data_IF_050360691271
#
_entry.id   IF_050360691271
#
_cell.length_a   1.000
_cell.length_b   1.000
_cell.length_c   1.000
_cell.angle_alpha   90.00
_cell.angle_beta   90.00
_cell.angle_gamma   90.00
#
_symmetry.space_group_name_H-M   'P 1'
#
loop_
_entity.id
_entity.type
_entity.pdbx_description
1 polymer ?
#
# COMPACT_ATOMS: atom_id res chain seq x y z
N UNK A 1 74.99 10.90 -0.20
CA UNK A 1 73.94 9.95 0.93
C UNK A 1 72.73 11.31 1.12
N UNK A 2 71.95 11.78 0.30
CA UNK A 2 70.53 12.08 0.47
C UNK A 2 69.33 11.48 -0.47
N UNK A 3 69.62 10.67 -1.23
CA UNK A 3 68.01 10.36 -1.83
C UNK A 3 67.49 8.73 -1.33
N UNK A 4 67.87 8.24 -0.14
CA UNK A 4 67.48 7.46 0.79
C UNK A 4 65.90 7.68 1.42
N UNK A 5 66.09 9.27 1.69
CA UNK A 5 65.28 9.85 2.51
C UNK A 5 63.68 10.33 1.40
N UNK A 6 63.83 10.69 0.72
CA UNK A 6 62.75 11.17 -0.40
C UNK A 6 61.99 10.18 -0.98
N UNK A 7 62.53 8.81 -1.27
CA UNK A 7 61.70 7.40 -1.72
C UNK A 7 61.40 6.64 -1.05
N UNK A 8 61.74 7.06 0.62
CA UNK A 8 60.78 5.52 1.59
C UNK A 8 59.57 7.00 1.63
N UNK A 9 59.58 7.90 1.58
CA UNK A 9 58.60 9.08 1.65
C UNK A 9 57.59 9.18 0.78
N UNK A 10 57.81 8.94 -0.51
CA UNK A 10 57.45 8.32 -1.70
C UNK A 10 56.40 7.82 -2.14
N UNK A 11 56.49 6.54 -0.93
CA UNK A 11 56.40 5.27 -1.04
C UNK A 11 55.37 5.19 -0.13
N UNK A 12 55.25 5.72 0.96
CA UNK A 12 54.61 5.85 2.13
C UNK A 12 53.16 6.81 1.74
N UNK A 13 53.35 7.73 1.17
CA UNK A 13 52.05 8.61 0.24
C UNK A 13 51.50 7.49 -0.62
N UNK A 14 51.64 6.87 -1.77
CA UNK A 14 51.63 5.97 -2.71
C UNK A 14 50.74 4.53 -1.99
N UNK A 15 51.27 4.11 -1.22
CA UNK A 15 50.82 2.79 -0.38
C UNK A 15 49.43 3.58 0.44
N UNK A 16 49.22 4.57 1.25
CA UNK A 16 48.18 5.54 1.61
C UNK A 16 46.93 6.01 0.69
N UNK A 17 47.73 5.93 -0.81
CA UNK A 17 46.15 6.38 -1.75
C UNK A 17 45.77 5.44 -1.96
N UNK A 18 46.58 4.40 -2.19
CA UNK A 18 46.09 2.94 -2.82
C UNK A 18 45.23 2.17 -2.02
N UNK A 19 45.65 2.69 -0.46
CA UNK A 19 44.25 2.13 0.74
C UNK A 19 43.66 3.01 0.68
N UNK A 20 43.74 4.55 0.43
CA UNK A 20 42.14 5.09 -0.07
C UNK A 20 41.40 4.46 -1.18
N UNK A 21 42.02 4.38 -2.03
CA UNK A 21 40.85 3.88 -3.29
C UNK A 21 40.37 2.80 -3.10
N UNK A 22 41.13 1.78 -2.86
CA UNK A 22 40.78 0.48 -2.39
C UNK A 22 39.64 0.48 -1.25
N UNK A 23 39.71 1.29 -0.22
CA UNK A 23 38.10 1.70 0.65
C UNK A 23 37.11 2.12 -0.44
N UNK A 24 37.43 3.11 -0.81
CA UNK A 24 36.38 3.28 -1.87
C UNK A 24 35.72 3.09 -2.83
N UNK A 25 36.49 1.46 -2.95
CA UNK A 25 35.97 1.18 -4.28
C UNK A 25 35.18 -0.27 -3.45
N UNK A 26 35.82 -0.92 -2.31
CA UNK A 26 35.05 -1.72 -1.67
C UNK A 26 33.71 -0.81 -0.79
N UNK A 27 33.55 0.29 -0.76
CA UNK A 27 32.83 1.09 -0.11
C UNK A 27 31.12 1.16 -1.41
N UNK A 28 31.85 1.24 -2.98
CA UNK A 28 30.78 1.40 -3.82
C UNK A 28 30.48 0.38 -4.43
N UNK A 29 31.52 -1.07 -4.14
CA UNK A 29 31.37 -1.86 -4.66
C UNK A 29 29.69 -3.09 -3.35
N UNK A 30 30.00 -2.37 -1.75
CA UNK A 30 28.82 -2.38 -1.22
C UNK A 30 28.02 -1.99 -1.27
N UNK A 31 27.51 -0.89 -1.69
CA UNK A 31 26.29 0.03 -2.18
C UNK A 31 25.82 -0.21 -3.15
N UNK A 32 26.46 -0.54 -4.66
CA UNK A 32 25.90 -1.70 -5.33
C UNK A 32 25.28 -2.27 -5.59
N UNK A 33 25.86 -3.23 -4.41
CA UNK A 33 25.05 -4.68 -3.96
C UNK A 33 23.87 -4.45 -3.13
N UNK A 34 24.09 -3.39 -2.15
CA UNK A 34 22.49 -3.36 -1.18
C UNK A 34 21.73 -3.28 -2.41
N UNK A 35 21.59 -2.47 -3.13
CA UNK A 35 20.63 -1.59 -4.12
C UNK A 35 19.96 -3.24 -4.87
N UNK A 36 20.85 -3.63 -5.19
CA UNK A 36 20.31 -5.08 -5.90
C UNK A 36 18.98 -6.01 -4.94
N UNK A 37 20.15 -6.10 -3.30
CA UNK A 37 19.13 -6.76 -2.86
C UNK A 37 17.67 -6.21 -2.72
N UNK A 38 17.40 -4.81 -2.51
CA UNK A 38 16.32 -4.01 -2.22
C UNK A 38 15.27 -4.13 -3.81
N UNK A 39 15.84 -4.22 -5.04
CA UNK A 39 15.53 -4.60 -5.85
C UNK A 39 14.19 -5.90 -6.13
N UNK A 40 15.13 -6.71 -6.15
CA UNK A 40 14.27 -8.12 -5.95
C UNK A 40 13.80 -8.36 -5.13
N UNK A 41 13.69 -7.92 -3.85
CA UNK A 41 12.48 -7.49 -2.48
C UNK A 41 11.46 -7.34 -3.09
N UNK A 42 11.42 -5.88 -4.08
CA UNK A 42 10.30 -5.44 -4.16
C UNK A 42 9.21 -5.99 -6.03
N UNK A 43 10.53 -7.14 -6.35
CA UNK A 43 10.13 -7.34 -7.48
C UNK A 43 8.80 -8.91 -6.85
N UNK A 44 9.49 -9.71 -5.88
CA UNK A 44 8.78 -10.74 -5.14
C UNK A 44 7.13 -10.46 -4.70
N UNK A 45 6.57 -9.16 -3.75
CA UNK A 45 5.47 -8.42 -3.24
C UNK A 45 4.78 -8.34 -4.61
N UNK A 46 5.03 -7.23 -5.50
CA UNK A 46 4.15 -7.02 -6.61
C UNK A 46 4.15 -8.52 -7.00
N UNK A 47 4.71 -9.65 -8.08
CA UNK A 47 3.91 -10.91 -8.12
C UNK A 47 3.16 -11.36 -7.48
N UNK A 48 3.15 -11.38 -6.10
CA UNK A 48 1.95 -11.90 -5.42
C UNK A 48 0.79 -10.89 -5.52
N UNK A 49 0.91 -9.52 -5.61
CA UNK A 49 -0.18 -8.74 -5.32
C UNK A 49 -0.88 -9.21 -7.03
N UNK A 50 0.31 -9.41 -7.99
CA UNK A 50 -0.77 -9.29 -9.04
C UNK A 50 -0.92 -10.71 -9.84
N UNK A 51 -1.30 -11.58 -8.91
CA UNK A 51 -1.34 -12.99 -8.82
C UNK A 51 -2.93 -13.58 -8.05
N UNK A 52 -3.44 -12.00 -7.47
CA UNK A 52 -4.25 -11.90 -6.60
C UNK A 52 -5.63 -10.61 -7.41
N UNK A 53 -4.57 -10.06 -8.00
CA UNK A 53 -5.71 -8.83 -8.66
C UNK A 53 -4.81 -8.32 -9.69
N UNK A 54 -5.28 -8.83 -10.93
CA UNK A 54 -4.88 -8.26 -12.46
C UNK A 54 -4.48 -7.32 -12.63
N UNK A 55 -3.16 -7.75 -13.04
CA UNK A 55 -2.14 -6.21 -13.12
C UNK A 55 -2.74 -5.13 -14.22
N UNK A 56 -3.45 -5.58 -14.97
CA UNK A 56 -4.20 -4.59 -15.66
C UNK A 56 -4.88 -3.66 -14.72
N UNK A 57 -6.31 -4.41 -13.90
CA UNK A 57 -7.08 -3.51 -13.23
C UNK A 57 -6.49 -2.76 -12.06
N UNK A 58 -5.18 -2.99 -11.91
CA UNK A 58 -4.15 -1.71 -11.50
C UNK A 58 -3.79 -1.04 -11.48
N UNK A 59 -3.28 -0.89 -13.00
CA UNK A 59 -2.91 -0.10 -14.48
C UNK A 59 -4.00 1.01 -14.58
N UNK A 60 -5.45 0.51 -14.39
CA UNK A 60 -6.71 0.61 -14.60
C UNK A 60 -6.96 1.93 -13.29
N UNK A 61 -7.02 1.56 -12.30
CA UNK A 61 -6.95 1.94 -10.90
C UNK A 61 -5.88 3.03 -10.90
N UNK A 62 -4.81 2.94 -11.44
CA UNK A 62 -3.85 3.76 -11.00
C UNK A 62 -3.84 5.05 -11.93
N UNK A 63 -4.35 5.49 -13.22
CA UNK A 63 -5.32 6.15 -14.04
C UNK A 63 -6.19 7.55 -12.98
N UNK A 64 -6.38 7.15 -11.84
CA UNK A 64 -7.24 8.24 -10.86
C UNK A 64 -7.11 7.54 -9.57
N UNK A 65 -5.69 6.96 -9.32
CA UNK A 65 -5.64 7.34 -7.54
C UNK A 65 -4.47 6.86 -7.24
N UNK A 66 -3.47 7.71 -6.41
CA UNK A 66 -2.16 6.88 -6.45
C UNK A 66 -1.97 6.02 -6.27
N UNK A 67 -0.78 5.17 -6.80
CA UNK A 67 -0.46 3.68 -5.78
C UNK A 67 0.91 3.84 -5.75
N UNK A 68 1.40 4.05 -4.43
CA UNK A 68 2.80 3.86 -3.96
C UNK A 68 3.50 2.34 -3.73
N UNK A 69 4.60 2.43 -3.88
CA UNK A 69 5.67 1.14 -4.44
C UNK A 69 6.49 1.82 -3.02
N UNK A 70 7.23 0.68 -2.73
CA UNK A 70 8.71 0.30 -1.75
C UNK A 70 8.10 -0.34 -0.74
N UNK A 71 9.03 -0.80 0.16
CA UNK A 71 8.64 -1.77 1.01
C UNK A 71 9.09 -1.38 2.23
N UNK A 72 9.18 0.11 3.01
CA UNK A 72 9.39 0.98 4.03
C UNK A 72 8.30 1.31 4.30
N UNK A 73 6.41 1.13 3.97
CA UNK A 73 6.05 2.09 4.59
C UNK A 73 5.88 2.69 5.57
N UNK A 74 4.72 3.85 5.84
CA UNK A 74 4.39 3.81 7.49
C UNK A 74 3.96 3.22 8.53
N UNK A 75 3.89 3.07 9.76
CA UNK A 75 3.17 2.41 10.71
C UNK A 75 2.03 3.42 10.74
N UNK A 76 0.66 2.72 9.58
CA UNK A 76 -0.80 3.16 9.77
C UNK A 76 -1.26 2.71 10.94
N UNK A 77 -1.26 1.51 11.75
CA UNK A 77 -2.34 1.23 12.87
C UNK A 77 -3.26 2.21 13.65
N UNK A 78 -4.32 1.98 13.33
CA UNK A 78 -5.40 3.35 14.08
C UNK A 78 -6.38 2.68 13.05
N UNK A 79 -8.22 3.65 13.91
CA UNK A 79 -8.83 3.54 13.80
C UNK A 79 -9.49 4.97 12.99
N UNK A 80 -10.10 4.74 11.70
CA UNK A 80 -9.80 5.89 10.99
C UNK A 80 -11.53 5.99 10.46
N UNK A 81 -11.78 7.61 10.10
CA UNK A 81 -12.94 8.45 9.11
C UNK A 81 -12.70 8.77 8.20
N UNK A 82 -12.98 8.25 6.86
CA UNK A 82 -13.70 9.02 5.76
C UNK A 82 -15.14 10.08 6.09
N UNK A 83 -14.80 11.14 5.52
CA UNK A 83 -15.76 12.18 5.86
C UNK A 83 -15.42 13.56 5.50
N UNK A 84 -16.35 13.54 4.44
CA UNK A 84 -17.23 13.24 3.58
C UNK A 84 -16.37 12.23 2.95
N UNK A 85 -17.43 10.68 2.30
CA UNK A 85 -16.75 10.19 1.23
C UNK A 85 -17.59 10.26 0.17
N UNK A 86 -16.62 10.69 -1.21
CA UNK A 86 -17.43 10.90 -2.60
C UNK A 86 -16.98 9.41 -3.38
N UNK A 87 -17.55 9.89 -4.48
CA UNK A 87 -17.29 8.76 -5.32
C UNK A 87 -16.44 9.79 -6.34
N UNK A 88 -14.86 9.20 -6.61
CA UNK A 88 -14.46 9.81 -7.40
C UNK A 88 -14.49 9.52 -8.97
N UNK A 89 -14.59 8.14 -9.41
CA UNK A 89 -14.81 7.21 -10.31
C UNK A 89 -15.31 5.58 -10.20
N UNK A 90 -15.99 5.65 -11.06
CA UNK A 90 -16.63 3.96 -11.37
C UNK A 90 -16.82 4.23 -12.66
N UNK A 91 -15.92 2.64 -13.17
CA UNK A 91 -15.52 1.74 -14.35
C UNK A 91 -16.55 1.58 -15.09
N UNK A 92 -17.82 1.49 -14.54
CA UNK A 92 -18.82 1.15 -15.11
C UNK A 92 -20.28 2.37 -15.62
N UNK A 93 -19.25 3.81 -15.20
CA UNK A 93 -20.75 4.25 -15.34
C UNK A 93 -19.61 6.14 -14.79
N UNK A 94 -18.19 6.05 -15.76
CA UNK A 94 -17.60 7.46 -15.73
C UNK A 94 -18.24 8.39 -14.69
N UNK A 95 -19.62 9.46 -15.78
CA UNK A 95 -20.01 9.88 -15.69
C UNK A 95 -20.90 10.01 -14.07
N UNK A 96 -20.91 9.18 -13.17
CA UNK A 96 -21.57 9.10 -12.22
C UNK A 96 -21.05 10.00 -10.99
N UNK A 97 -21.72 11.12 -10.34
CA UNK A 97 -21.56 11.95 -9.55
C UNK A 97 -22.48 11.13 -8.05
N UNK A 98 -21.91 10.85 -7.15
CA UNK A 98 -22.52 10.48 -5.84
C UNK A 98 -21.65 10.71 -4.72
N UNK A 99 -22.17 11.47 -3.53
CA UNK A 99 -21.80 11.00 -1.84
C UNK A 99 -21.80 9.78 -1.11
N UNK A 100 -21.52 9.29 -0.46
CA UNK A 100 -21.38 8.24 0.40
C UNK A 100 -21.80 8.61 2.03
N UNK A 101 -22.43 7.88 2.11
CA UNK A 101 -22.58 7.72 3.73
C UNK A 101 -21.10 7.84 4.09
N UNK A 102 -20.71 8.21 5.64
CA UNK A 102 -19.09 8.21 5.94
C UNK A 102 -18.71 6.60 6.32
N UNK A 103 -17.49 6.75 5.82
CA UNK A 103 -16.40 5.07 5.89
C UNK A 103 -15.72 5.19 7.20
N UNK A 104 -15.72 3.88 7.71
CA UNK A 104 -15.14 4.06 9.24
C UNK A 104 -14.00 2.74 8.41
N UNK A 105 -12.78 2.49 9.48
CA UNK A 105 -11.86 1.52 9.09
C UNK A 105 -10.80 1.13 10.07
N UNK A 106 -10.27 -0.01 10.05
CA UNK A 106 -9.38 -0.29 11.40
C UNK A 106 -7.80 -0.58 10.32
N UNK A 107 -6.77 -0.41 10.90
CA UNK A 107 -5.62 -1.18 10.51
C UNK A 107 -5.20 -1.28 12.02
N UNK A 108 -4.60 -2.71 12.05
CA UNK A 108 -4.31 -3.75 13.16
C UNK A 108 -3.80 -4.34 13.01
N UNK A 109 -2.05 -4.64 14.03
CA UNK A 109 -0.98 -5.96 13.73
C UNK A 109 0.04 -5.87 12.86
N UNK A 110 0.24 -4.45 11.94
CA UNK A 110 1.27 -4.22 11.64
C UNK A 110 2.46 -4.48 11.74
N UNK A 111 2.97 -5.71 11.17
CA UNK A 111 4.26 -5.96 11.77
C UNK A 111 5.53 -5.58 10.72
N UNK A 112 6.79 -5.30 11.56
CA UNK A 112 7.85 -4.64 10.39
C UNK A 112 9.13 -5.48 10.24
N UNK A 113 8.85 -7.30 10.83
CA UNK A 113 10.24 -8.00 10.15
C UNK A 113 9.54 -9.62 9.63
N UNK A 114 10.14 -10.14 8.64
CA UNK A 114 10.28 -11.57 8.38
C UNK A 114 9.09 -11.64 7.93
N UNK A 115 8.10 -10.91 7.55
CA UNK A 115 6.83 -10.96 6.54
C UNK A 115 6.11 -9.72 6.32
N UNK A 116 6.28 -9.72 4.60
CA UNK A 116 5.49 -8.29 4.07
C UNK A 116 5.14 -7.54 5.24
N UNK A 117 4.80 -6.18 5.39
CA UNK A 117 4.84 -5.60 6.28
C UNK A 117 2.39 -5.75 6.27
N UNK A 118 2.44 -6.89 6.89
CA UNK A 118 1.37 -7.15 6.89
C UNK A 118 0.00 -6.59 8.07
N UNK A 119 -0.85 -5.94 7.17
CA UNK A 119 -1.96 -5.10 8.15
C UNK A 119 -3.36 -6.10 8.05
N UNK A 120 -4.36 -6.01 9.39
CA UNK A 120 -5.47 -5.75 8.72
C UNK A 120 -6.38 -5.18 8.91
N UNK A 121 -7.35 -5.06 8.13
CA UNK A 121 -8.71 -3.93 7.58
C UNK A 121 -9.90 -4.84 8.44
N UNK A 122 -10.75 -4.38 8.71
CA UNK A 122 -12.27 -4.29 9.22
C UNK A 122 -12.66 -3.11 8.78
N UNK A 123 -13.81 -2.79 7.73
CA UNK A 123 -14.46 -1.52 7.04
C UNK A 123 -16.06 -2.21 7.71
N UNK A 124 -16.79 -0.99 7.25
CA UNK A 124 -18.18 -1.21 8.14
C UNK A 124 -19.28 -0.26 7.18
N UNK A 125 -19.79 -1.09 6.14
CA UNK A 125 -20.64 0.16 5.21
C UNK A 125 -21.54 -0.48 4.46
N UNK A 126 -22.88 -0.01 4.58
CA UNK A 126 -23.32 -1.01 3.40
C UNK A 126 -23.27 -1.12 2.02
N UNK A 127 -22.39 -0.48 1.58
CA UNK A 127 -21.80 -0.66 0.34
C UNK A 127 -21.02 -2.15 0.01
N UNK A 128 -20.29 -1.91 1.29
CA UNK A 128 -19.15 -3.27 1.46
C UNK A 128 -18.77 -3.59 2.70
N UNK A 129 -19.64 -4.51 3.14
CA UNK A 129 -19.16 -4.73 4.98
C UNK A 129 -17.27 -5.47 4.58
N UNK A 130 -16.95 -5.48 5.24
CA UNK A 130 -15.62 -6.14 4.91
C UNK A 130 -15.32 -7.10 6.53
N UNK A 131 -15.74 -7.88 7.31
CA UNK A 131 -15.53 -8.79 7.85
C UNK A 131 -14.02 -10.16 8.03
N UNK A 132 -13.48 -10.24 6.57
CA UNK A 132 -12.95 -11.34 6.45
C UNK A 132 -11.95 -10.63 5.74
N UNK A 133 -10.57 -10.56 5.32
CA UNK A 133 -9.67 -10.18 4.26
C UNK A 133 -9.02 -11.86 5.00
N UNK A 134 -8.64 -12.07 3.38
CA UNK A 134 -7.50 -13.05 2.72
C UNK A 134 -6.45 -12.77 2.94
N UNK A 135 -6.14 -12.08 1.95
CA UNK A 135 -4.51 -11.64 1.54
C UNK A 135 -4.08 -10.39 1.56
N UNK A 136 -3.29 -9.73 2.46
CA UNK A 136 -3.23 -8.35 2.19
C UNK A 136 -1.63 -7.96 2.60
N UNK A 137 -1.51 -6.75 1.61
CA UNK A 137 -0.14 -5.92 1.48
C UNK A 137 0.10 -4.77 1.65
N UNK A 138 0.96 -4.55 2.55
CA UNK A 138 1.47 -2.86 2.77
C UNK A 138 2.77 -2.42 2.03
N UNK A 139 2.47 -1.49 1.33
CA UNK A 139 3.73 -1.05 0.50
C UNK A 139 3.67 0.71 0.48
N UNK A 140 4.99 0.95 0.50
CA UNK A 140 5.16 2.63 0.45
C UNK A 140 6.65 2.61 1.21
N UNK A 141 6.71 4.10 0.74
CA UNK A 141 7.82 4.61 1.16
C UNK A 141 7.80 5.86 2.24
N UNK A 142 8.75 6.48 2.78
CA UNK A 142 8.38 7.41 4.10
C UNK A 142 6.70 7.69 4.74
N UNK A 143 6.09 8.40 4.14
CA UNK A 143 4.80 8.72 4.83
C UNK A 143 3.36 8.41 3.81
N UNK A 144 4.04 7.89 2.45
CA UNK A 144 3.14 7.16 1.89
C UNK A 144 2.57 6.15 1.54
N UNK A 145 1.40 5.81 1.61
CA UNK A 145 1.38 4.08 1.11
C UNK A 145 0.31 3.71 0.51
N UNK A 146 0.69 2.62 -0.01
CA UNK A 146 -0.86 1.47 -0.29
C UNK A 146 -1.17 0.38 0.04
N UNK A 147 -2.03 -0.74 0.32
CA UNK A 147 -2.13 -1.27 0.98
C UNK A 147 -3.59 -2.05 0.24
N UNK A 148 -3.08 -3.38 0.23
CA UNK A 148 -3.93 -4.02 -1.14
C UNK A 148 -4.53 -5.07 -0.35
N UNK A 149 -5.62 -5.75 -0.46
CA UNK A 149 -6.74 -6.69 0.52
C UNK A 149 -7.71 -7.51 -0.64
N UNK A 150 -7.51 -8.65 -0.52
CA UNK A 150 -8.29 -9.65 -0.98
C UNK A 150 -9.30 -10.01 -0.15
N UNK A 151 -10.59 -10.03 -0.24
CA UNK A 151 -11.68 -10.56 0.15
C UNK A 151 -12.04 -11.87 0.64
N UNK A 152 -12.43 -12.62 1.27
CA UNK A 152 -12.88 -14.36 1.23
C UNK A 152 -14.03 -14.03 0.74
N UNK A 153 -14.70 -15.19 0.02
CA UNK A 153 -15.99 -15.10 -0.75
C UNK A 153 -17.02 -14.31 0.21
N UNK A 154 -17.53 -13.38 -0.06
CA UNK A 154 -18.34 -12.65 0.53
C UNK A 154 -20.01 -13.15 -0.05
N UNK A 155 -20.81 -13.34 0.79
CA UNK A 155 -22.51 -13.46 0.63
C UNK A 155 -22.89 -11.78 0.35
N UNK A 156 -23.71 -11.51 -0.71
CA UNK A 156 -24.51 -10.51 -0.77
C UNK A 156 -25.58 -10.45 -1.41
N UNK A 157 -26.85 -10.14 -0.86
CA UNK A 157 -28.29 -10.77 -1.90
C UNK A 157 -28.27 -11.87 -2.79
N UNK A 158 -27.91 -12.91 -2.38
CA UNK A 158 -27.83 -14.04 -3.15
C UNK A 158 -26.62 -14.22 -4.01
N UNK A 159 -25.95 -12.83 -3.97
CA UNK A 159 -24.83 -13.22 -4.90
C UNK A 159 -23.27 -13.19 -4.08
N UNK A 160 -22.86 -15.01 -4.51
CA UNK A 160 -21.30 -15.01 -3.89
C UNK A 160 -20.35 -13.66 -4.98
N UNK A 161 -19.11 -13.52 -4.47
CA UNK A 161 -18.45 -12.53 -5.02
C UNK A 161 -16.95 -12.60 -4.43
N UNK A 162 -15.61 -12.27 -4.90
CA UNK A 162 -14.71 -12.17 -4.83
C UNK A 162 -14.38 -10.81 -4.96
N UNK A 163 -13.80 -9.75 -3.79
CA UNK A 163 -13.38 -8.40 -4.36
C UNK A 163 -11.96 -8.14 -3.65
N UNK A 164 -11.04 -7.37 -4.21
CA UNK A 164 -10.34 -6.74 -3.88
C UNK A 164 -10.09 -5.09 -3.88
N UNK A 165 -9.74 -4.88 -1.99
CA UNK A 165 -9.54 -3.32 -1.59
C UNK A 165 -8.47 -2.86 -1.81
N UNK A 166 -7.99 -1.45 -2.55
CA UNK A 166 -6.53 -0.89 -2.68
C UNK A 166 -6.81 0.53 -1.94
N UNK A 167 -6.10 0.61 -0.95
CA UNK A 167 -6.46 2.22 -0.18
C UNK A 167 -4.88 2.67 -0.14
N UNK A 168 -5.09 3.77 -0.09
CA UNK A 168 -3.96 4.43 -0.66
C UNK A 168 -4.14 5.82 -0.06
N UNK A 169 -3.08 6.50 0.57
CA UNK A 169 -2.51 7.57 1.09
C UNK A 169 -1.17 8.09 1.76
N UNK A 170 -1.10 9.04 1.98
CA UNK A 170 -0.28 10.03 3.12
C UNK A 170 -0.16 9.62 4.70
N UNK A 171 0.63 9.01 5.36
CA UNK A 171 0.07 9.41 6.89
C UNK A 171 0.82 10.63 7.24
N UNK A 172 -0.11 11.16 7.88
CA UNK A 172 -0.14 12.26 9.07
C UNK A 172 0.19 12.49 10.46
N UNK A 173 0.51 13.39 11.01
CA UNK A 173 0.73 13.42 12.65
C UNK A 173 -0.60 12.84 13.39
N UNK A 174 -1.66 13.31 12.83
CA UNK A 174 -3.28 12.91 13.15
C UNK A 174 -4.20 12.32 12.69
N UNK A 175 -3.50 11.29 11.30
CA UNK A 175 -4.49 10.58 10.77
C UNK A 175 -4.10 10.69 9.21
N UNK A 176 -4.19 10.45 8.54
CA UNK A 176 -3.94 10.10 6.85
C UNK A 176 -4.55 11.58 5.95
N UNK A 177 -3.80 11.76 5.18
CA UNK A 177 -4.14 12.64 3.94
C UNK A 177 -3.74 12.10 2.74
N UNK A 178 -5.25 12.84 2.16
CA UNK A 178 -4.94 12.42 0.03
C UNK A 178 -5.78 10.88 0.21
N UNK A 179 -6.62 10.37 1.04
CA UNK A 179 -7.08 8.59 0.93
C UNK A 179 -7.78 8.53 -0.30
N UNK A 180 -7.50 7.69 -0.07
CA UNK A 180 -8.18 6.47 -1.91
C UNK A 180 -8.54 5.65 -0.89
N UNK A 181 -9.63 4.96 -1.65
CA UNK A 181 -10.46 3.59 -1.87
C UNK A 181 -10.74 2.64 -2.75
N UNK A 182 -10.09 1.95 -3.58
CA UNK A 182 -10.85 1.76 -4.49
C UNK A 182 -11.83 0.30 -4.15
N UNK A 183 -12.52 -0.37 -4.69
CA UNK A 183 -13.56 -1.48 -4.81
C UNK A 183 -13.04 -2.15 -5.47
N UNK A 184 -12.95 -3.43 -5.46
CA UNK A 184 -12.84 -4.09 -7.04
C UNK A 184 -13.62 -5.42 -6.92
N UNK A 185 -14.44 -5.71 -7.94
CA UNK A 185 -14.91 -6.65 -8.34
C UNK A 185 -14.25 -7.81 -8.95
N UNK A 186 -13.49 -8.77 -8.52
CA UNK A 186 -12.62 -9.94 -9.05
C UNK A 186 -13.30 -10.96 -9.72
N UNK A 187 -14.58 -11.39 -9.26
CA UNK A 187 -15.64 -12.33 -10.01
C UNK A 187 -16.67 -12.32 -8.94
N UNK A 188 -17.87 -12.68 -9.78
CA UNK A 188 -19.14 -12.78 -8.65
C UNK A 188 -20.38 -14.01 -9.29
N UNK A 189 -20.91 -14.55 -8.72
CA UNK A 189 -21.60 -15.43 -9.31
C UNK A 189 -23.25 -14.86 -9.89
N UNK A 190 -23.93 -15.47 -11.20
CA UNK A 190 -24.58 -14.87 -11.48
C UNK A 190 -25.75 -14.74 -10.05
N UNK A 191 -26.96 -13.70 -10.05
CA UNK A 191 -28.23 -13.83 -9.44
C UNK A 191 -28.94 -12.99 -9.85
N UNK A 192 -30.03 -13.11 -9.22
CA UNK A 192 -31.54 -12.32 -9.28
C UNK A 192 -31.81 -10.52 -9.52
N UNK A 193 -30.12 -10.09 -8.44
CA UNK A 193 -30.59 -8.52 -8.27
C UNK A 193 -29.12 -8.02 -8.91
N UNK A 194 -28.36 -7.69 -9.92
CA UNK A 194 -27.48 -8.02 -10.10
C UNK A 194 -26.58 -6.22 -10.09
N UNK A 195 -28.27 -5.28 -9.76
CA UNK A 195 -27.67 -3.77 -9.45
C UNK A 195 -27.03 -3.46 -8.52
N UNK A 196 -26.73 -4.10 -7.15
CA UNK A 196 -26.23 -3.70 -6.09
C UNK A 196 -24.78 -3.89 -6.20
N UNK A 197 -24.40 -4.77 -6.99
CA UNK A 197 -22.57 -5.00 -7.28
C UNK A 197 -22.42 -4.96 -8.38
N UNK A 198 -21.10 -3.85 -8.81
CA UNK A 198 -20.06 -4.08 -9.80
C UNK A 198 -20.32 -4.98 -10.43
N UNK A 199 -20.37 -4.77 -12.04
CA UNK A 199 -19.88 -6.21 -13.01
C UNK A 199 -18.50 -6.44 -12.44
N UNK A 200 -18.39 -8.21 -12.87
CA UNK A 200 -16.83 -8.68 -12.81
C UNK A 200 -15.81 -7.72 -13.52
N UNK A 201 -14.71 -7.61 -12.96
CA UNK A 201 -13.73 -6.74 -13.15
C UNK A 201 -13.52 -5.22 -13.17
N UNK A 202 -14.34 -4.80 -12.47
CA UNK A 202 -15.12 -3.63 -12.63
C UNK A 202 -14.99 -2.90 -11.25
N UNK A 203 -14.70 -1.74 -11.15
CA UNK A 203 -14.21 -1.24 -9.86
C UNK A 203 -15.13 0.83 -10.00
N UNK A 204 -14.87 1.11 -8.19
CA UNK A 204 -15.41 2.48 -8.09
C UNK A 204 -13.79 2.82 -7.17
N UNK A 205 -13.44 3.67 -7.12
CA UNK A 205 -12.69 4.88 -6.20
C UNK A 205 -13.14 5.58 -5.58
N UNK A 206 -13.32 5.67 -4.32
CA UNK A 206 -13.95 6.57 -3.40
C UNK A 206 -12.98 7.95 -2.90
N UNK A 207 -12.60 8.61 -2.57
CA UNK A 207 -11.82 10.19 -2.22
C UNK A 207 -12.50 10.54 -0.82
N UNK A 208 -11.79 10.66 -0.07
CA UNK A 208 -12.03 11.52 0.90
C UNK A 208 -12.24 13.27 0.31
N UNK A 209 -13.20 13.99 0.60
CA UNK A 209 -13.49 15.20 -0.26
C UNK A 209 -12.22 15.97 0.16
N UNK A 210 -12.07 16.24 1.62
CA UNK A 210 -11.74 17.07 2.28
C UNK A 210 -10.30 16.35 2.36
N UNK A 211 -9.87 16.16 2.09
CA UNK A 211 -8.29 15.18 2.02
C UNK A 211 -8.01 14.52 3.58
N UNK A 212 -8.69 14.71 4.37
CA UNK A 212 -8.41 14.19 5.41
C UNK A 212 -8.98 13.49 6.52
N UNK A 213 -8.26 11.90 6.13
CA UNK A 213 -8.90 11.11 7.35
C UNK A 213 -8.49 11.32 8.55
N UNK A 214 -9.60 11.43 9.46
CA UNK A 214 -9.37 11.62 10.98
C UNK A 214 -9.15 10.86 12.09
N UNK A 215 -8.85 10.59 13.17
CA UNK A 215 -7.80 9.33 13.60
C UNK A 215 -9.09 9.30 14.54
N UNK A 216 -10.22 8.05 14.22
CA UNK A 216 -10.82 7.66 15.17
C UNK A 216 -10.53 7.66 17.27
N UNK A 217 -10.45 8.13 17.85
CA UNK A 217 -10.07 7.76 19.41
C UNK A 217 -11.33 6.75 19.86
N UNK A 218 -11.01 5.27 19.90
CA UNK A 218 -12.31 4.92 20.33
C UNK A 218 -11.90 4.83 22.01
N UNK A 219 -13.24 5.60 22.43
CA UNK A 219 -13.15 5.67 24.02
C UNK A 219 -13.41 4.54 24.31
N UNK A 220 -13.03 3.48 25.43
CA UNK A 220 -12.87 1.93 25.68
C UNK A 220 -13.86 1.65 26.60
N UNK A 221 -15.11 2.21 25.75
CA UNK A 221 -16.52 2.07 26.27
C UNK A 221 -17.30 1.55 25.42
N UNK A 222 -17.48 0.37 24.33
CA UNK A 222 -18.08 -0.50 23.69
C UNK A 222 -17.20 -2.06 23.39
N UNK A 223 -16.99 -2.18 24.52
CA UNK A 223 -16.90 -3.92 24.34
C UNK A 223 -18.32 -4.46 25.15
N UNK A 224 -18.90 -5.15 24.75
CA UNK A 224 -19.88 -5.86 25.01
C UNK A 224 -21.53 -4.97 24.59
N UNK A 225 -21.77 -5.64 23.76
CA UNK A 225 -23.49 -5.84 23.83
C UNK A 225 -23.76 -6.68 22.80
#
# INVERSE_FOLDING_TARGET
MRNLGFYNFASKILIIIYMSFKKIYLFFRLLLTFSFILIACKKDEFKKINQLIPKKIIESVSEHMPIYEGNTPPNIQGNYLISPCILLFCSTNPDLDYTFEDYTFKFYDQKEKNSYNMVSFVGNHKLMRIDSCDNIFLVGSENNFTAYYTIKEHHYSGINYKAAVIISGTKIKNGLSNTFIAIIILNKSQGLNDELVLAEKSFRIIKDEDNLTDTIVTSKKQLFN
#
